data_IF_916940783332
#
_entry.id   IF_916940783332
#
_cell.length_a   1.000
_cell.length_b   1.000
_cell.length_c   1.000
_cell.angle_alpha   90.00
_cell.angle_beta   90.00
_cell.angle_gamma   90.00
#
_symmetry.space_group_name_H-M   'P 1'
#
loop_
_entity.id
_entity.type
_entity.pdbx_description
1 polymer ?
#
# COMPACT_ATOMS: atom_id res chain seq x y z
N UNK A 1 18.49 26.04 27.08
CA UNK A 1 17.69 26.71 25.72
C UNK A 1 15.94 26.36 25.97
N UNK A 2 15.74 27.54 26.70
CA UNK A 2 14.25 27.61 26.71
C UNK A 2 13.71 27.84 25.42
N UNK A 3 13.02 26.86 25.03
CA UNK A 3 11.84 26.67 23.82
C UNK A 3 10.48 27.21 24.39
N UNK A 4 10.73 28.18 23.86
CA UNK A 4 9.30 28.72 24.02
C UNK A 4 8.50 28.50 23.10
N UNK A 5 7.18 27.81 23.73
CA UNK A 5 6.48 26.52 22.79
C UNK A 5 5.59 28.07 21.83
N UNK A 6 5.72 28.03 20.64
CA UNK A 6 4.92 29.01 19.96
C UNK A 6 3.12 28.74 20.15
N UNK A 7 2.73 30.28 20.65
CA UNK A 7 1.27 30.10 21.13
C UNK A 7 0.39 29.45 20.21
N UNK A 8 0.41 29.58 19.13
CA UNK A 8 -0.04 28.83 17.45
C UNK A 8 0.25 27.40 17.55
N UNK A 9 1.44 27.00 18.26
CA UNK A 9 1.67 25.41 18.40
C UNK A 9 0.84 24.90 19.22
N UNK A 10 0.20 25.47 20.54
CA UNK A 10 -0.17 24.70 21.36
C UNK A 10 -1.78 24.88 21.11
N UNK A 11 -1.84 26.23 20.62
CA UNK A 11 -3.74 26.19 20.19
C UNK A 11 -3.75 25.20 19.04
N UNK A 12 -3.09 24.89 17.76
CA UNK A 12 -3.36 24.10 17.04
C UNK A 12 -2.88 22.22 17.57
N UNK A 13 -2.22 21.96 18.85
CA UNK A 13 -2.50 20.35 19.62
C UNK A 13 -3.84 21.19 20.45
N UNK A 14 -3.87 21.48 20.69
CA UNK A 14 -5.76 21.64 22.19
C UNK A 14 -6.44 21.40 20.75
N UNK A 15 -6.72 22.29 19.52
CA UNK A 15 -7.88 21.99 18.67
C UNK A 15 -7.96 19.92 18.27
N UNK A 16 -6.67 19.55 17.74
CA UNK A 16 -6.42 18.68 17.35
C UNK A 16 -6.70 16.93 18.51
N UNK A 17 -6.63 17.64 20.46
CA UNK A 17 -7.23 16.95 21.01
C UNK A 17 -8.54 17.44 21.72
N UNK A 18 -9.31 18.08 21.14
CA UNK A 18 -10.83 18.30 21.03
C UNK A 18 -11.17 17.51 20.28
N UNK A 19 -11.23 16.95 19.13
CA UNK A 19 -11.29 16.48 17.90
C UNK A 19 -10.75 15.06 17.61
N UNK A 20 -9.64 14.46 18.02
CA UNK A 20 -9.03 13.35 17.97
C UNK A 20 -9.15 12.54 19.44
N UNK A 21 -9.65 11.42 19.63
CA UNK A 21 -9.47 10.40 20.75
C UNK A 21 -8.46 9.48 20.70
N UNK A 22 -8.04 9.64 19.57
CA UNK A 22 -6.48 8.65 20.06
C UNK A 22 -5.19 9.86 19.94
N UNK A 23 -5.08 11.08 19.62
CA UNK A 23 -4.76 11.81 20.53
C UNK A 23 -4.52 11.90 21.70
N UNK A 24 -5.96 12.61 22.19
CA UNK A 24 -6.18 12.23 23.56
C UNK A 24 -5.47 11.23 24.27
N UNK A 25 -5.76 9.73 23.82
CA UNK A 25 -5.40 8.13 24.52
C UNK A 25 -3.71 8.08 24.07
N UNK A 26 -2.49 8.81 23.39
CA UNK A 26 -1.61 8.43 23.19
C UNK A 26 -0.59 9.53 23.70
N UNK A 27 -1.06 10.94 24.04
CA UNK A 27 -0.45 11.99 24.83
C UNK A 27 -0.74 11.81 26.24
N UNK A 28 -1.73 11.28 26.96
CA UNK A 28 -2.19 10.75 28.32
C UNK A 28 -1.23 9.80 28.71
N UNK A 29 -1.26 8.56 27.72
CA UNK A 29 -0.31 7.32 28.27
C UNK A 29 1.23 7.84 28.79
N UNK A 30 1.92 8.99 27.39
CA UNK A 30 3.12 9.49 27.96
C UNK A 30 3.24 11.04 27.33
N UNK A 31 3.69 11.51 28.87
CA UNK A 31 4.10 12.70 28.33
C UNK A 31 5.25 13.62 27.53
N UNK A 32 6.33 12.57 27.45
CA UNK A 32 7.30 12.65 26.86
C UNK A 32 7.21 12.88 25.23
N UNK A 33 6.35 11.86 24.77
CA UNK A 33 5.56 12.48 23.43
C UNK A 33 4.67 13.56 22.84
N UNK A 34 4.36 14.24 23.81
CA UNK A 34 3.78 15.41 23.46
C UNK A 34 5.29 16.21 23.27
N UNK A 35 6.39 16.52 24.23
CA UNK A 35 7.83 17.16 24.06
C UNK A 35 7.77 16.99 22.27
N UNK A 36 8.19 15.88 22.14
CA UNK A 36 8.93 15.69 20.99
C UNK A 36 7.77 16.15 19.77
N UNK A 37 6.22 16.02 19.99
CA UNK A 37 5.20 16.51 18.87
C UNK A 37 5.40 17.65 18.95
N UNK A 38 5.77 18.52 19.68
CA UNK A 38 5.85 20.24 19.84
C UNK A 38 6.92 20.70 18.92
N UNK A 39 8.36 19.79 18.99
CA UNK A 39 9.49 19.90 19.11
C UNK A 39 9.58 20.44 17.28
N UNK A 40 8.32 19.39 16.27
CA UNK A 40 8.64 19.11 15.42
C UNK A 40 7.48 19.01 14.29
N UNK A 41 6.19 19.81 15.02
CA UNK A 41 4.66 20.12 14.69
C UNK A 41 4.80 21.39 13.35
N UNK A 42 5.80 22.41 12.70
CA UNK A 42 5.82 23.01 11.96
C UNK A 42 6.36 22.26 9.93
N UNK A 43 6.82 21.05 10.77
CA UNK A 43 7.35 20.79 9.51
C UNK A 43 6.92 19.14 9.27
N UNK A 44 6.10 18.69 7.91
CA UNK A 44 5.67 17.45 7.55
C UNK A 44 6.40 16.51 8.23
N UNK A 45 6.34 15.39 8.09
CA UNK A 45 6.83 14.23 8.77
C UNK A 45 7.47 13.39 7.67
N UNK A 46 8.59 13.74 7.41
CA UNK A 46 9.82 13.39 5.80
C UNK A 46 9.75 11.89 5.79
N UNK A 47 9.84 11.36 4.45
CA UNK A 47 10.06 9.94 3.97
C UNK A 47 11.64 9.58 5.12
N UNK A 48 12.61 10.54 4.87
CA UNK A 48 14.28 10.17 5.14
C UNK A 48 14.21 10.06 6.95
N UNK A 49 13.35 10.97 7.47
CA UNK A 49 12.95 11.04 9.09
C UNK A 49 11.86 9.83 9.27
N UNK A 50 11.50 9.32 8.64
CA UNK A 50 10.46 7.34 8.85
C UNK A 50 12.00 6.82 8.85
N UNK A 51 13.32 6.99 7.94
CA UNK A 51 14.15 5.69 7.61
C UNK A 51 14.85 5.83 8.47
N UNK A 52 15.45 6.98 8.68
CA UNK A 52 16.42 7.34 9.80
C UNK A 52 15.97 7.39 11.63
N UNK A 53 14.69 7.42 11.30
CA UNK A 53 14.24 6.80 12.90
C UNK A 53 14.61 5.23 13.03
N UNK A 54 13.98 4.03 12.02
CA UNK A 54 14.68 2.92 11.86
C UNK A 54 15.67 2.66 11.74
N UNK A 55 16.19 3.39 10.97
CA UNK A 55 17.80 2.91 11.40
C UNK A 55 18.46 3.78 12.68
N UNK A 56 18.06 4.18 13.47
CA UNK A 56 18.94 4.55 14.55
C UNK A 56 18.17 3.21 15.98
N UNK A 57 17.39 2.42 15.81
CA UNK A 57 16.61 1.58 16.09
C UNK A 57 16.86 0.06 15.60
N UNK A 58 17.86 0.32 14.53
CA UNK A 58 18.12 -1.21 13.90
C UNK A 58 18.74 -1.95 14.99
N UNK A 59 20.13 -1.21 15.49
CA UNK A 59 20.86 -2.17 16.04
C UNK A 59 20.26 -2.56 17.45
N UNK A 60 19.02 -2.68 18.13
CA UNK A 60 18.46 -2.85 19.34
C UNK A 60 17.51 -3.84 18.76
N UNK A 61 17.27 -4.19 17.55
CA UNK A 61 16.46 -5.13 16.80
C UNK A 61 16.94 -6.83 16.87
N UNK A 62 16.51 -7.43 17.98
CA UNK A 62 17.17 -8.79 18.04
C UNK A 62 16.08 -10.09 17.37
N UNK A 63 14.71 -9.59 17.41
CA UNK A 63 14.10 -10.65 17.23
C UNK A 63 12.85 -9.54 16.84
N UNK A 64 11.83 -10.91 16.95
CA UNK A 64 10.09 -10.21 16.30
C UNK A 64 9.70 -9.36 17.47
N UNK A 65 9.83 -9.38 17.95
CA UNK A 65 9.18 -7.99 19.14
C UNK A 65 9.70 -7.03 19.45
N UNK A 66 10.86 -7.05 19.00
CA UNK A 66 11.66 -5.62 19.07
C UNK A 66 11.19 -5.18 17.53
N UNK A 67 11.64 -5.71 16.50
CA UNK A 67 10.89 -5.36 15.69
C UNK A 67 9.74 -4.71 15.46
N UNK A 68 8.53 -5.45 15.88
CA UNK A 68 7.24 -5.35 15.71
C UNK A 68 6.87 -3.77 16.92
N UNK A 69 7.73 -3.69 17.75
CA UNK A 69 7.51 -2.29 18.36
C UNK A 69 8.12 -1.37 17.84
N UNK A 70 9.76 -1.20 17.52
CA UNK A 70 10.11 -0.32 16.33
C UNK A 70 9.09 0.44 15.45
N UNK A 71 8.57 -0.78 14.46
CA UNK A 71 7.70 -0.24 13.53
C UNK A 71 6.21 0.69 14.47
N UNK A 72 5.70 0.19 15.07
CA UNK A 72 4.96 0.70 16.11
C UNK A 72 4.84 1.89 16.91
N UNK A 73 6.12 2.38 17.06
CA UNK A 73 6.74 3.46 17.30
C UNK A 73 6.86 4.61 16.51
N UNK A 74 7.69 4.09 15.34
CA UNK A 74 7.41 5.06 13.99
C UNK A 74 5.84 5.22 13.74
N UNK A 75 5.29 4.53 13.18
CA UNK A 75 3.83 4.70 13.50
C UNK A 75 2.99 5.92 14.28
N UNK A 76 3.63 5.72 15.17
CA UNK A 76 2.78 6.66 16.73
C UNK A 76 3.26 7.97 16.45
N UNK A 77 4.43 8.22 16.36
CA UNK A 77 5.34 9.12 15.88
C UNK A 77 4.52 10.20 14.77
N UNK A 78 4.78 9.28 13.52
CA UNK A 78 3.95 9.85 12.31
C UNK A 78 2.37 10.13 12.27
N UNK A 79 1.57 9.65 13.42
CA UNK A 79 0.27 9.33 13.29
C UNK A 79 -0.14 10.65 14.26
N UNK A 80 0.79 10.95 15.27
CA UNK A 80 0.93 12.07 16.42
C UNK A 80 1.19 13.47 15.18
N UNK A 81 2.02 13.50 14.70
CA UNK A 81 2.39 14.67 13.88
C UNK A 81 1.16 15.02 12.98
N UNK A 82 0.91 13.92 12.18
CA UNK A 82 0.08 13.76 10.93
C UNK A 82 -1.28 14.28 11.20
N UNK A 83 -1.92 13.68 12.29
CA UNK A 83 -3.19 13.92 13.00
C UNK A 83 -3.12 15.34 13.71
N UNK A 84 -2.29 15.78 14.32
CA UNK A 84 -2.14 17.41 14.85
C UNK A 84 -2.23 18.40 13.55
N UNK A 85 -0.90 18.17 12.96
CA UNK A 85 -1.12 18.95 11.25
C UNK A 85 -2.51 18.85 10.35
N UNK A 86 -3.22 18.49 10.12
CA UNK A 86 -4.48 17.64 9.63
C UNK A 86 -5.26 18.45 10.33
N UNK A 87 -5.44 18.40 11.28
CA UNK A 87 -6.77 18.86 12.33
C UNK A 87 -6.60 20.34 12.70
N UNK A 88 -5.35 20.53 12.34
CA UNK A 88 -4.89 21.75 12.72
C UNK A 88 -4.81 22.73 11.50
N UNK A 89 -4.73 22.32 10.32
CA UNK A 89 -4.67 22.97 9.48
C UNK A 89 -3.68 23.00 8.68
N UNK A 90 -2.98 22.66 9.12
CA UNK A 90 -1.44 22.98 8.34
C UNK A 90 -0.84 21.88 7.29
N UNK A 91 -1.55 20.68 7.29
CA UNK A 91 -1.25 19.80 6.03
C UNK A 91 -2.58 19.89 5.24
N UNK A 92 -2.08 19.45 3.70
CA UNK A 92 -3.65 19.28 3.18
C UNK A 92 -3.65 18.07 3.01
N UNK A 93 -4.27 17.80 1.96
CA UNK A 93 -4.88 16.01 1.66
C UNK A 93 -3.33 15.56 0.75
N UNK A 94 -2.45 16.36 0.22
CA UNK A 94 -1.18 15.72 -0.24
C UNK A 94 -0.48 15.17 0.46
N UNK A 95 -0.32 15.97 1.57
CA UNK A 95 1.24 16.15 2.85
C UNK A 95 0.30 14.32 3.28
N UNK A 96 -1.23 14.48 3.46
CA UNK A 96 -1.42 13.28 4.60
C UNK A 96 -1.37 11.96 3.81
N UNK A 97 -1.63 12.04 2.77
CA UNK A 97 -1.45 10.85 1.43
C UNK A 97 -0.26 10.39 1.30
N UNK A 98 0.79 11.70 0.94
CA UNK A 98 2.40 11.05 1.14
C UNK A 98 2.68 10.81 2.10
N UNK A 99 2.13 10.84 3.56
CA UNK A 99 2.94 10.60 4.60
C UNK A 99 2.53 9.17 4.69
N UNK A 100 1.41 8.97 5.05
CA UNK A 100 0.78 7.77 5.14
C UNK A 100 1.45 6.60 4.32
N UNK A 101 1.45 7.17 2.65
CA UNK A 101 2.02 6.07 2.11
C UNK A 101 3.40 5.61 2.22
N UNK A 102 4.10 6.54 2.50
CA UNK A 102 5.62 6.44 2.86
C UNK A 102 5.78 5.43 4.12
N UNK A 103 4.81 5.95 5.18
CA UNK A 103 4.79 5.27 6.77
C UNK A 103 4.60 3.52 5.86
N UNK A 104 3.63 3.71 4.82
CA UNK A 104 3.58 2.04 4.63
C UNK A 104 4.42 1.39 4.30
N UNK A 105 4.89 1.83 3.01
CA UNK A 105 6.14 1.64 2.38
C UNK A 105 7.52 1.08 2.78
N UNK A 106 7.98 2.46 4.00
CA UNK A 106 8.67 2.15 4.85
C UNK A 106 8.87 0.89 5.81
N UNK A 107 7.54 0.82 5.88
CA UNK A 107 7.17 -0.43 6.87
C UNK A 107 7.41 -1.54 6.79
N UNK A 108 6.53 -2.07 5.29
CA UNK A 108 6.52 -2.96 4.80
C UNK A 108 8.42 -3.37 4.26
N UNK A 109 8.96 -2.25 3.46
CA UNK A 109 10.32 -2.56 3.09
C UNK A 109 11.07 -3.33 4.23
N UNK A 110 11.21 -2.07 5.35
CA UNK A 110 11.92 -2.82 6.89
C UNK A 110 11.61 -4.24 6.99
N UNK A 111 10.14 -4.69 7.51
CA UNK A 111 9.69 -5.30 7.81
C UNK A 111 10.05 -6.85 7.12
N UNK A 112 9.99 -7.10 5.67
CA UNK A 112 10.28 -7.73 4.85
C UNK A 112 11.98 -7.81 5.12
N UNK A 113 12.74 -7.21 5.02
CA UNK A 113 14.37 -7.33 5.04
C UNK A 113 14.63 -8.07 6.08
N UNK A 114 13.81 -8.03 7.55
CA UNK A 114 14.34 -8.29 8.58
C UNK A 114 13.76 -10.12 8.96
N UNK A 115 12.72 -10.00 8.34
CA UNK A 115 11.80 -11.50 8.20
C UNK A 115 13.02 -12.35 7.11
N UNK A 116 13.05 -11.64 6.08
CA UNK A 116 13.90 -12.49 4.82
C UNK A 116 15.11 -12.53 5.85
N UNK A 117 15.43 -12.34 6.27
CA UNK A 117 17.16 -12.18 6.57
C UNK A 117 17.29 -13.73 7.41
N UNK A 118 16.10 -13.25 8.43
CA UNK A 118 16.09 -14.44 9.83
C UNK A 118 15.34 -15.99 9.29
N UNK A 119 14.78 -15.86 8.14
CA UNK A 119 14.48 -16.89 7.38
C UNK A 119 15.41 -17.58 6.22
N UNK A 120 16.20 -16.91 6.24
CA UNK A 120 17.51 -17.16 5.24
C UNK A 120 18.80 -17.57 5.69
N UNK A 121 18.85 -17.74 7.10
CA UNK A 121 19.69 -18.28 7.74
C UNK A 121 20.02 -19.58 7.41
N UNK A 122 21.24 -19.97 6.83
CA UNK A 122 22.05 -21.04 6.73
C UNK A 122 21.59 -22.17 7.09
N UNK A 123 21.66 -22.00 8.84
CA UNK A 123 20.79 -23.27 9.79
C UNK A 123 19.72 -23.32 9.69
N UNK A 124 18.84 -22.14 8.90
CA UNK A 124 17.66 -22.28 8.83
C UNK A 124 16.90 -22.90 7.34
N UNK A 125 16.05 -21.87 6.49
CA UNK A 125 16.15 -22.27 5.19
C UNK A 125 16.98 -22.03 4.37
N UNK A 126 17.75 -20.95 4.51
CA UNK A 126 18.74 -20.62 3.41
C UNK A 126 18.41 -20.02 2.75
N UNK A 127 18.53 -19.48 1.72
CA UNK A 127 18.71 -18.55 0.46
C UNK A 127 17.39 -19.34 -0.51
N UNK A 128 16.18 -18.81 -1.34
CA UNK A 128 15.83 -18.87 -2.34
C UNK A 128 16.02 -19.20 -3.46
N UNK A 129 16.26 -19.88 -4.36
CA UNK A 129 16.93 -19.90 -5.59
C UNK A 129 16.22 -20.54 -6.33
N UNK A 130 16.39 -20.11 -8.02
CA UNK A 130 15.97 -20.53 -9.03
C UNK A 130 16.81 -22.50 -9.60
N UNK A 131 15.48 -23.23 -9.76
CA UNK A 131 15.97 -24.45 -9.82
C UNK A 131 16.35 -24.52 -11.54
N UNK A 132 16.37 -23.27 -12.09
CA UNK A 132 16.69 -22.92 -13.93
C UNK A 132 18.00 -22.67 -13.62
N UNK A 133 18.05 -21.02 -12.87
CA UNK A 133 18.96 -20.08 -13.45
C UNK A 133 20.30 -19.92 -12.05
N UNK A 134 19.83 -21.16 -10.61
CA UNK A 134 20.60 -20.94 -9.66
C UNK A 134 20.44 -19.19 -9.10
N UNK A 135 19.90 -18.89 -9.72
CA UNK A 135 19.80 -17.47 -9.26
C UNK A 135 18.80 -17.10 -8.03
N UNK A 136 18.81 -16.24 -6.99
CA UNK A 136 18.41 -15.71 -5.72
C UNK A 136 17.18 -15.68 -6.65
N UNK A 137 16.28 -15.52 -5.68
CA UNK A 137 14.94 -15.30 -5.57
C UNK A 137 14.35 -14.55 -4.70
N UNK A 138 13.96 -12.96 -5.44
CA UNK A 138 13.40 -11.93 -4.24
C UNK A 138 11.58 -12.23 -3.89
N UNK A 139 11.54 -11.69 -2.87
CA UNK A 139 9.68 -11.35 -2.68
C UNK A 139 9.57 -9.86 -2.98
N UNK A 140 8.50 -9.74 -3.81
CA UNK A 140 7.77 -8.60 -4.19
C UNK A 140 6.69 -8.54 -3.93
N UNK A 141 6.66 -7.26 -2.99
CA UNK A 141 4.89 -6.78 -2.50
C UNK A 141 4.61 -5.88 -3.73
N UNK A 142 3.55 -6.56 -3.95
CA UNK A 142 2.53 -5.45 -4.73
C UNK A 142 1.68 -4.85 -3.91
N UNK A 143 1.53 -3.60 -4.28
CA UNK A 143 0.65 -2.78 -2.97
C UNK A 143 -0.80 -2.44 -4.36
N UNK A 144 -1.57 -2.16 -3.83
CA UNK A 144 -2.84 -2.42 -4.72
C UNK A 144 -3.86 -1.03 -4.52
N UNK A 145 -5.11 -0.71 -4.91
CA UNK A 145 -5.91 0.40 -4.01
C UNK A 145 -5.21 1.40 -3.81
N UNK A 146 -5.58 1.93 -2.54
CA UNK A 146 -5.12 3.59 -2.33
C UNK A 146 -3.74 3.37 -2.21
N UNK A 147 -2.95 2.32 -1.27
CA UNK A 147 -1.73 2.52 -1.27
C UNK A 147 -0.78 2.00 -3.16
N UNK A 148 -1.25 1.44 -3.67
CA UNK A 148 -0.77 1.28 -4.80
C UNK A 148 -0.64 2.49 -5.64
N UNK A 149 -1.83 3.67 -5.39
CA UNK A 149 -2.00 4.95 -6.01
C UNK A 149 -1.28 6.12 -5.51
N UNK A 150 -0.53 5.89 -4.30
CA UNK A 150 -0.36 6.61 -3.60
C UNK A 150 -1.62 8.14 -3.06
N UNK A 151 -2.63 6.91 -2.71
CA UNK A 151 -3.44 7.81 -2.10
C UNK A 151 -4.24 7.25 -0.95
N UNK A 152 -3.25 7.00 0.11
CA UNK A 152 -2.91 5.97 1.40
C UNK A 152 -3.59 7.32 2.21
N UNK A 153 -5.01 7.42 3.15
CA UNK A 153 -5.38 7.74 3.94
C UNK A 153 -5.08 7.74 5.50
N UNK A 154 -5.16 8.00 6.98
CA UNK A 154 -4.89 7.73 7.89
C UNK A 154 -5.76 6.73 8.82
N UNK A 155 -6.65 6.01 8.26
CA UNK A 155 -7.41 4.91 8.73
C UNK A 155 -7.39 3.86 7.64
N UNK A 156 -7.19 4.13 6.15
CA UNK A 156 -7.00 2.71 5.13
C UNK A 156 -6.33 1.76 5.55
N UNK A 157 -6.61 0.44 5.15
CA UNK A 157 -6.31 -0.79 4.73
C UNK A 157 -4.91 -0.78 4.31
N UNK A 158 -4.02 -1.35 3.73
CA UNK A 158 -3.11 -1.53 3.10
C UNK A 158 -3.81 -3.06 1.81
N UNK A 159 -4.01 -3.37 1.29
CA UNK A 159 -4.24 -3.90 -0.28
C UNK A 159 -2.60 -4.80 -0.67
N UNK A 160 -2.33 -6.29 -0.51
CA UNK A 160 -0.95 -6.28 -0.49
C UNK A 160 -1.00 -7.75 -1.92
N UNK A 161 -0.50 -8.00 -2.64
CA UNK A 161 -0.28 -9.21 -3.40
C UNK A 161 1.18 -9.38 -3.57
N UNK A 162 1.58 -11.09 -3.06
CA UNK A 162 2.82 -11.13 -2.85
C UNK A 162 3.60 -12.09 -4.13
N UNK A 163 4.78 -12.13 -4.75
CA UNK A 163 4.68 -12.34 -5.81
C UNK A 163 6.33 -12.77 -6.01
N UNK A 164 7.01 -13.74 -6.99
CA UNK A 164 8.42 -13.95 -6.82
C UNK A 164 8.90 -14.58 -8.41
N UNK A 165 9.84 -14.53 -8.77
CA UNK A 165 10.12 -14.55 -10.03
C UNK A 165 10.19 -15.89 -10.69
N UNK A 166 10.66 -16.90 -9.86
CA UNK A 166 11.03 -18.31 -10.31
C UNK A 166 10.80 -19.43 -9.36
N UNK A 167 10.15 -20.34 -9.56
CA UNK A 167 10.15 -21.97 -8.81
C UNK A 167 11.35 -22.05 -8.13
N UNK A 168 11.68 -22.87 -7.58
CA UNK A 168 12.90 -23.36 -6.75
C UNK A 168 12.75 -24.29 -5.65
N UNK A 169 13.67 -24.45 -5.33
CA UNK A 169 13.72 -24.85 -3.29
C UNK A 169 15.08 -24.00 -3.03
N UNK A 170 15.36 -23.70 -0.96
CA UNK A 170 16.28 -22.91 -0.39
C UNK A 170 17.03 -24.15 -0.21
N UNK A 171 18.69 -23.34 -0.31
CA UNK A 171 20.01 -23.68 -0.22
C UNK A 171 20.16 -24.20 1.76
N UNK A 172 19.55 -24.30 2.21
CA UNK A 172 19.65 -24.39 3.76
C UNK A 172 19.79 -25.54 4.52
N UNK A 173 20.16 -25.93 5.64
CA UNK A 173 19.98 -27.20 6.54
C UNK A 173 18.54 -28.01 6.23
N UNK A 174 16.99 -26.98 5.78
CA UNK A 174 15.96 -27.29 5.84
C UNK A 174 15.19 -26.75 4.47
N UNK A 175 15.48 -27.76 3.23
CA UNK A 175 15.05 -27.68 2.09
C UNK A 175 13.78 -27.22 1.93
N UNK A 176 12.96 -26.09 2.07
CA UNK A 176 11.91 -26.24 1.39
C UNK A 176 11.38 -25.23 -0.14
N UNK A 177 10.39 -25.28 -0.86
CA UNK A 177 10.19 -24.87 -2.16
C UNK A 177 9.46 -23.49 -1.93
N UNK A 178 10.37 -22.78 -3.05
CA UNK A 178 10.24 -21.03 -3.00
C UNK A 178 8.84 -20.69 -2.74
N UNK A 179 8.02 -21.32 -3.17
CA UNK A 179 6.57 -21.02 -2.82
C UNK A 179 6.14 -21.34 -1.13
N UNK A 180 6.92 -22.31 -0.90
CA UNK A 180 6.42 -22.54 0.76
C UNK A 180 7.47 -21.54 1.88
N UNK A 181 8.56 -20.97 1.89
CA UNK A 181 9.18 -20.23 1.74
C UNK A 181 8.79 -18.95 2.03
N UNK A 182 8.28 -18.23 0.85
CA UNK A 182 7.53 -17.15 0.32
C UNK A 182 6.32 -17.07 1.23
N UNK A 183 5.52 -18.04 1.12
CA UNK A 183 4.19 -18.34 2.10
C UNK A 183 4.47 -17.69 3.36
N UNK A 184 5.36 -18.55 4.18
CA UNK A 184 6.00 -18.58 5.46
C UNK A 184 6.72 -16.95 5.63
N UNK A 185 7.27 -15.98 4.81
CA UNK A 185 7.52 -14.51 5.21
C UNK A 185 6.88 -14.05 4.79
N UNK A 186 5.63 -14.00 4.25
CA UNK A 186 4.29 -13.65 4.04
C UNK A 186 3.63 -13.76 4.89
N UNK A 187 3.52 -14.62 5.22
CA UNK A 187 2.74 -14.66 6.88
C UNK A 187 2.99 -14.10 8.04
N UNK A 188 4.39 -14.07 8.51
CA UNK A 188 5.31 -12.91 9.28
C UNK A 188 5.27 -11.51 9.09
N UNK A 189 5.32 -11.10 7.46
CA UNK A 189 4.71 -9.61 7.19
C UNK A 189 3.56 -9.20 7.58
N UNK A 190 2.59 -9.71 7.16
CA UNK A 190 0.81 -9.98 7.87
C UNK A 190 0.90 -9.74 8.70
N UNK A 191 1.80 -10.26 10.08
CA UNK A 191 1.07 -10.35 11.44
C UNK A 191 2.34 -9.17 12.05
N UNK A 192 3.45 -8.73 11.16
CA UNK A 192 4.20 -8.26 11.73
C UNK A 192 3.36 -6.58 11.63
N UNK A 193 3.01 -6.51 10.69
CA UNK A 193 2.08 -5.32 10.56
C UNK A 193 1.05 -5.02 10.88
N UNK A 194 0.25 -6.22 10.74
CA UNK A 194 -1.86 -6.38 11.50
C UNK A 194 -1.75 -6.66 13.01
N UNK A 195 -1.04 -7.24 13.42
CA UNK A 195 -1.02 -7.95 14.88
C UNK A 195 -0.91 -6.70 16.04
N UNK A 196 -1.97 -6.67 16.47
CA UNK A 196 -2.66 -5.91 17.80
C UNK A 196 -1.63 -6.03 19.01
N UNK A 197 -0.53 -5.21 19.32
CA UNK A 197 0.18 -5.32 20.45
C UNK A 197 -0.17 -4.53 21.64
N UNK A 198 0.81 -4.01 22.57
CA UNK A 198 0.25 -3.36 23.90
C UNK A 198 0.73 -1.95 22.86
N UNK A 199 1.50 -1.42 21.71
CA UNK A 199 1.86 -0.35 20.92
C UNK A 199 0.56 -0.47 20.04
N UNK A 200 -0.65 -1.27 20.08
CA UNK A 200 -1.27 -0.63 18.53
C UNK A 200 -0.62 -1.94 17.45
N UNK A 201 -1.16 -1.55 16.12
CA UNK A 201 -0.52 -1.81 15.05
C UNK A 201 0.20 -1.24 14.14
N UNK A 202 0.46 -1.45 12.91
CA UNK A 202 1.03 -0.63 11.81
C UNK A 202 0.10 -0.28 10.99
N UNK A 203 -0.43 -1.37 10.00
CA UNK A 203 -1.56 -1.13 9.35
C UNK A 203 -2.06 -2.37 9.52
N UNK A 204 -3.36 -2.82 8.68
CA UNK A 204 -4.55 -3.47 8.33
C UNK A 204 -4.00 -4.06 6.92
N UNK A 205 -3.95 -5.44 6.74
CA UNK A 205 -3.48 -6.12 6.08
C UNK A 205 -4.63 -6.71 5.04
N UNK A 206 -4.73 -6.56 3.75
CA UNK A 206 -6.03 -6.97 3.38
C UNK A 206 -5.01 -8.02 1.48
N UNK A 207 -5.66 -9.24 1.99
CA UNK A 207 -5.43 -9.95 0.93
C UNK A 207 -6.03 -10.64 -0.12
N UNK A 208 -7.07 -10.18 0.03
CA UNK A 208 -8.53 -10.32 -1.01
C UNK A 208 -8.48 -10.31 -2.19
N UNK A 209 -7.37 -9.30 -2.84
CA UNK A 209 -7.23 -8.80 -4.06
C UNK A 209 -6.23 -9.42 -5.01
N UNK A 210 -5.57 -11.21 -4.31
CA UNK A 210 -4.40 -11.89 -4.78
C UNK A 210 -5.77 -12.90 -6.00
N UNK A 211 -4.76 -13.17 -6.37
CA UNK A 211 -5.77 -14.05 -7.84
C UNK A 211 -6.08 -15.07 -7.08
N UNK A 212 -7.10 -15.78 -7.36
CA UNK A 212 -8.43 -16.79 -6.74
C UNK A 212 -8.79 -16.46 -5.72
N UNK A 213 -8.53 -15.20 -5.07
CA UNK A 213 -8.85 -14.89 -3.28
C UNK A 213 -8.46 -15.41 -2.30
N UNK A 214 -9.15 -15.95 -1.27
CA UNK A 214 -8.96 -16.23 0.24
C UNK A 214 -8.65 -17.74 0.41
N UNK A 215 -8.80 -18.44 -0.84
CA UNK A 215 -8.51 -19.76 -0.97
C UNK A 215 -7.15 -20.05 -2.09
N UNK A 216 -6.30 -19.76 -2.18
CA UNK A 216 -5.62 -19.39 -2.78
C UNK A 216 -3.64 -18.99 -1.80
N UNK A 217 -3.06 -19.43 -2.59
CA UNK A 217 -1.27 -19.52 -2.23
C UNK A 217 -1.43 -18.01 -1.42
N UNK A 218 -0.86 -17.74 -0.79
CA UNK A 218 -0.37 -16.31 -0.15
C UNK A 218 0.43 -15.47 -0.90
N UNK A 219 1.64 -16.46 -1.50
CA UNK A 219 3.17 -15.80 -2.48
C UNK A 219 2.78 -17.06 -3.96
N UNK A 220 3.02 -16.21 -5.08
CA UNK A 220 2.69 -16.89 -6.37
C UNK A 220 3.75 -16.65 -6.77
N UNK A 221 4.09 -17.41 -8.17
CA UNK A 221 5.48 -16.84 -9.17
C UNK A 221 4.60 -16.53 -10.20
N UNK A 222 5.86 -15.64 -11.03
CA UNK A 222 5.13 -14.88 -12.00
C UNK A 222 4.63 -15.45 -13.18
N UNK A 223 5.22 -16.40 -13.47
CA UNK A 223 4.63 -17.56 -14.42
C UNK A 223 3.08 -18.16 -13.78
N UNK A 224 2.86 -17.91 -12.68
CA UNK A 224 1.47 -18.69 -11.87
C UNK A 224 0.81 -17.30 -12.76
N UNK A 225 1.30 -16.48 -12.07
CA UNK A 225 0.79 -14.61 -12.28
C UNK A 225 -0.15 -14.80 -13.94
N UNK A 226 1.00 -15.08 -14.62
CA UNK A 226 0.86 -14.73 -16.19
C UNK A 226 -0.31 -15.43 -16.45
N UNK A 227 -0.29 -17.27 -16.32
CA UNK A 227 -0.77 -17.57 -16.61
C UNK A 227 -2.63 -17.71 -15.83
N UNK A 228 -2.88 -17.25 -14.90
CA UNK A 228 -3.89 -16.78 -14.33
C UNK A 228 -4.69 -15.51 -15.06
N UNK A 229 -3.45 -14.69 -15.50
CA UNK A 229 -4.10 -13.34 -16.18
C UNK A 229 -4.86 -13.61 -17.33
N UNK A 230 -4.09 -14.64 -18.21
CA UNK A 230 -4.34 -15.37 -19.52
C UNK A 230 -5.52 -16.22 -19.69
N UNK A 231 -5.92 -16.94 -18.27
CA UNK A 231 -7.12 -18.20 -18.54
C UNK A 231 -7.97 -17.43 -18.12
N UNK A 232 -7.91 -16.68 -16.81
CA UNK A 232 -8.68 -16.72 -15.81
C UNK A 232 -9.14 -15.08 -15.44
N UNK A 233 -8.49 -14.07 -15.39
CA UNK A 233 -8.33 -12.81 -15.08
C UNK A 233 -9.63 -12.46 -15.67
N UNK A 234 -10.20 -11.19 -14.30
CA UNK A 234 -11.14 -10.68 -14.67
C UNK A 234 -11.76 -9.59 -14.91
N UNK A 235 -12.69 -8.92 -15.55
CA UNK A 235 -12.31 -7.72 -15.72
C UNK A 235 -12.59 -6.15 -14.43
N UNK A 236 -13.08 -6.75 -12.96
CA UNK A 236 -12.48 -6.53 -12.19
C UNK A 236 -11.23 -6.28 -11.46
N UNK A 237 -10.59 -7.54 -11.67
CA UNK A 237 -9.27 -7.65 -11.53
C UNK A 237 -8.22 -6.61 -12.37
N UNK A 238 -8.86 -6.50 -13.35
CA UNK A 238 -7.91 -5.91 -14.02
C UNK A 238 -8.06 -4.20 -14.00
N UNK A 239 -9.40 -4.04 -13.79
CA UNK A 239 -9.31 -2.27 -12.68
C UNK A 239 -9.02 -2.18 -11.47
N UNK A 240 -8.69 -3.14 -10.73
CA UNK A 240 -8.04 -3.24 -9.75
C UNK A 240 -6.61 -3.47 -9.67
N UNK A 241 -5.69 -3.87 -11.01
CA UNK A 241 -4.45 -3.68 -11.45
C UNK A 241 -4.02 -2.68 -11.87
N UNK A 242 -4.74 -1.95 -12.35
CA UNK A 242 -4.54 -0.25 -12.78
C UNK A 242 -3.60 0.43 -11.35
N UNK A 243 -3.90 0.06 -10.24
CA UNK A 243 -3.47 0.52 -9.29
C UNK A 243 -2.21 -0.37 -8.82
N UNK A 244 -1.99 -0.84 -9.35
CA UNK A 244 -0.81 -2.20 -8.89
C UNK A 244 0.32 -1.60 -9.07
N UNK A 245 1.57 -1.61 -7.66
CA UNK A 245 2.67 -0.98 -7.88
C UNK A 245 3.43 -1.90 -6.83
N UNK A 246 4.78 -2.73 -7.47
CA UNK A 246 5.95 -2.75 -6.29
C UNK A 246 6.20 -2.03 -5.40
N UNK A 247 5.95 -2.26 -4.30
CA UNK A 247 6.62 -0.89 -2.80
C UNK A 247 7.38 -1.77 -1.91
N UNK A 248 7.61 -2.94 -2.31
CA UNK A 248 8.84 -3.41 -1.77
C UNK A 248 9.65 -4.75 -1.94
N UNK A 249 10.54 -4.81 -2.36
CA UNK A 249 11.56 -5.67 -2.92
C UNK A 249 12.96 -5.76 -2.57
N UNK A 250 12.71 -7.40 -2.37
CA UNK A 250 14.68 -7.57 -2.27
C UNK A 250 15.32 -7.53 -3.64
N UNK A 251 14.89 -7.27 -4.96
CA UNK A 251 14.88 -7.70 -6.18
C UNK A 251 16.13 -6.44 -6.88
N UNK A 252 16.63 -6.70 -7.94
CA UNK A 252 17.08 -5.78 -8.88
C UNK A 252 15.67 -4.95 -9.70
N UNK A 253 16.09 -3.70 -9.79
CA UNK A 253 14.76 -3.16 -11.34
C UNK A 253 14.78 -3.99 -12.42
N UNK A 254 15.43 -5.18 -12.64
CA UNK A 254 14.69 -6.10 -13.54
C UNK A 254 13.72 -6.83 -13.50
N UNK A 255 13.45 -7.14 -11.94
CA UNK A 255 11.94 -8.33 -11.98
C UNK A 255 11.01 -7.51 -11.57
N UNK A 256 11.21 -5.93 -10.79
CA UNK A 256 9.82 -5.37 -11.11
C UNK A 256 9.43 -4.73 -12.70
N UNK A 257 10.28 -4.63 -13.53
CA UNK A 257 9.92 -4.25 -14.76
C UNK A 257 9.26 -5.44 -15.48
N UNK A 258 10.10 -6.70 -15.01
CA UNK A 258 9.65 -8.15 -15.65
C UNK A 258 7.89 -8.04 -15.56
N UNK A 259 8.06 -8.07 -13.72
CA UNK A 259 6.21 -8.11 -13.57
C UNK A 259 5.54 -7.30 -14.38
N UNK A 260 6.46 -5.54 -14.02
CA UNK A 260 5.02 -4.54 -14.15
C UNK A 260 4.84 -4.16 -15.83
N UNK A 261 6.12 -4.32 -16.57
CA UNK A 261 5.89 -4.26 -18.19
C UNK A 261 5.77 -4.99 -19.04
N UNK A 262 5.94 -6.48 -18.39
CA UNK A 262 5.53 -7.82 -18.95
C UNK A 262 4.36 -8.76 -18.71
N UNK A 263 3.80 -8.89 -17.76
CA UNK A 263 2.60 -9.68 -17.40
C UNK A 263 1.55 -8.67 -16.79
N UNK A 264 1.92 -7.37 -15.85
CA UNK A 264 1.19 -6.63 -15.08
C UNK A 264 0.02 -5.69 -16.34
N UNK A 265 1.18 -5.10 -16.97
CA UNK A 265 0.82 -3.95 -18.04
C UNK A 265 -0.08 -4.47 -19.45
N UNK A 266 0.26 -5.53 -20.23
CA UNK A 266 -0.38 -6.56 -21.25
C UNK A 266 -2.05 -6.58 -20.69
N UNK A 267 -2.24 -7.42 -19.44
CA UNK A 267 -3.08 -7.67 -19.05
C UNK A 267 -4.13 -6.25 -18.47
N UNK A 268 -3.48 -5.32 -17.78
CA UNK A 268 -4.51 -4.30 -17.76
C UNK A 268 -4.92 -3.39 -18.63
N UNK A 269 -3.40 -2.80 -19.50
CA UNK A 269 -3.95 -1.90 -20.91
C UNK A 269 -3.88 -2.67 -22.09
N UNK A 270 -5.02 -2.99 -22.74
CA UNK A 270 -4.81 -3.48 -23.84
C UNK A 270 -5.12 -2.40 -25.18
N UNK A 271 -4.28 -2.82 -26.08
CA UNK A 271 -4.36 -2.13 -27.34
C UNK A 271 -5.56 -1.97 -27.79
N UNK A 272 -6.42 -2.69 -27.79
CA UNK A 272 -7.75 -3.21 -28.70
C UNK A 272 -8.71 -3.35 -27.95
N UNK A 273 -10.15 -2.72 -26.99
CA UNK A 273 -11.12 -3.25 -26.40
C UNK A 273 -11.92 -4.05 -27.33
N UNK A 274 -12.41 -5.09 -26.57
CA UNK A 274 -13.53 -6.09 -27.39
C UNK A 274 -14.96 -5.08 -27.50
N UNK A 275 -15.88 -5.48 -27.58
CA UNK A 275 -17.23 -5.03 -27.05
C UNK A 275 -17.70 -5.58 -25.97
N UNK A 276 -17.51 -7.01 -25.44
CA UNK A 276 -17.85 -7.64 -24.46
C UNK A 276 -16.66 -6.63 -23.03
N UNK A 277 -15.60 -6.06 -23.63
CA UNK A 277 -15.36 -5.25 -21.96
C UNK A 277 -16.14 -4.00 -21.88
N UNK A 278 -16.82 -3.54 -23.15
CA UNK A 278 -17.63 -2.33 -22.74
C UNK A 278 -18.83 -2.66 -21.58
N UNK A 279 -19.27 -3.53 -22.17
CA UNK A 279 -20.36 -3.97 -21.39
C UNK A 279 -20.12 -5.01 -20.05
N UNK A 280 -18.74 -4.89 -19.69
CA UNK A 280 -18.40 -5.82 -18.27
C UNK A 280 -18.79 -4.41 -17.94
N UNK A 281 -17.48 -3.62 -18.32
CA UNK A 281 -17.73 -2.33 -17.25
C UNK A 281 -19.23 -1.66 -16.93
N UNK A 282 -19.63 -1.29 -17.92
CA UNK A 282 -21.52 -1.37 -17.59
C UNK A 282 -21.97 -1.87 -16.24
N UNK A 283 -21.89 -3.50 -16.43
CA UNK A 283 -22.39 -4.62 -15.64
C UNK A 283 -21.83 -4.50 -13.76
N UNK A 284 -20.47 -4.09 -14.09
CA UNK A 284 -19.79 -3.82 -12.78
C UNK A 284 -20.24 -2.78 -12.30
N UNK A 285 -20.68 -1.47 -13.05
CA UNK A 285 -20.99 0.00 -12.98
C UNK A 285 -22.46 -0.44 -12.13
N UNK A 286 -23.29 -1.14 -12.87
CA UNK A 286 -24.82 -1.46 -12.30
C UNK A 286 -24.76 -2.17 -11.16
N UNK A 287 -23.85 -3.35 -11.46
CA UNK A 287 -23.24 -4.08 -9.69
C UNK A 287 -23.48 -2.84 -8.60
N UNK A 288 -22.17 -2.14 -8.75
CA UNK A 288 -21.82 -1.32 -7.34
C UNK A 288 -23.09 -0.05 -7.49
N UNK A 289 -24.07 0.32 -8.01
CA UNK A 289 -25.11 1.06 -8.19
C UNK A 289 -26.05 0.21 -7.00
N UNK A 290 -26.46 -0.89 -7.47
CA UNK A 290 -27.43 -1.78 -6.58
C UNK A 290 -27.55 -2.52 -5.44
N UNK A 291 -25.55 -1.99 -5.29
CA UNK A 291 -25.04 -2.66 -3.85
C UNK A 291 -25.68 -1.21 -3.05
N UNK A 292 -25.30 -0.05 -3.45
CA UNK A 292 -25.39 0.62 -2.66
C UNK A 292 -26.95 1.15 -2.13
N UNK A 293 -27.36 0.75 -3.48
CA UNK A 293 -29.33 1.11 -3.23
C UNK A 293 -29.75 0.05 -1.84
N UNK A 294 -29.18 -1.22 -2.20
CA UNK A 294 -29.75 -2.26 -1.55
C UNK A 294 -29.07 -2.12 0.10
N UNK A 295 -28.11 -1.40 0.33
CA UNK A 295 -27.48 -0.92 1.63
C UNK A 295 -27.55 0.23 2.16
N UNK A 296 -28.80 0.77 1.43
CA UNK A 296 -29.68 2.25 1.91
C UNK A 296 -28.10 3.45 1.81
N UNK A 297 -26.96 3.28 1.41
CA UNK A 297 -25.94 4.30 1.57
C UNK A 297 -25.71 5.60 0.78
N UNK A 298 -27.38 6.06 0.20
CA UNK A 298 -27.11 6.73 -0.79
C UNK A 298 -26.32 8.25 -0.25
N UNK A 299 -26.30 8.64 1.32
CA UNK A 299 -25.74 9.76 1.64
C UNK A 299 -24.31 9.59 2.00
N UNK A 300 -23.29 8.27 1.76
CA UNK A 300 -22.13 7.67 2.05
C UNK A 300 -21.39 8.44 1.07
N UNK A 301 -20.01 9.25 1.40
CA UNK A 301 -19.80 10.03 0.79
C UNK A 301 -18.32 9.25 0.06
N UNK A 302 -17.92 7.95 0.23
CA UNK A 302 -17.32 7.09 -0.53
C UNK A 302 -17.96 6.37 -1.54
N UNK A 303 -19.59 5.90 -1.20
CA UNK A 303 -19.92 4.65 -1.86
C UNK A 303 -21.24 5.35 -2.38
N UNK A 304 -21.63 6.26 -2.00
CA UNK A 304 -22.80 7.10 -2.30
C UNK A 304 -23.14 7.25 -3.91
N UNK A 305 -23.88 8.05 -5.18
CA UNK A 305 -24.07 8.48 -6.12
C UNK A 305 -22.82 9.86 -5.85
N UNK A 306 -22.20 9.81 -7.10
CA UNK A 306 -20.97 10.87 -7.45
C UNK A 306 -19.92 11.14 -6.08
N UNK A 307 -19.65 9.13 -4.80
CA UNK A 307 -18.72 9.37 -3.94
C UNK A 307 -17.36 8.95 -4.98
N UNK A 308 -16.56 9.06 -4.01
CA UNK A 308 -15.68 8.83 -4.12
C UNK A 308 -14.90 7.61 -5.18
N UNK A 309 -15.48 6.47 -5.05
CA UNK A 309 -15.77 5.52 -5.77
C UNK A 309 -16.29 5.15 -6.94
N UNK A 310 -16.97 6.35 -7.37
CA UNK A 310 -17.68 6.47 -8.44
C UNK A 310 -16.65 7.23 -9.74
N UNK A 311 -16.36 7.93 -9.08
CA UNK A 311 -14.95 9.22 -9.69
C UNK A 311 -14.27 8.06 -10.00
N UNK A 312 -13.54 7.45 -8.84
CA UNK A 312 -12.24 6.49 -9.36
C UNK A 312 -12.79 5.30 -10.50
N UNK A 313 -13.84 5.23 -10.33
CA UNK A 313 -14.23 3.96 -11.56
C UNK A 313 -14.77 4.43 -12.59
N UNK A 314 -14.98 6.11 -12.77
CA UNK A 314 -15.23 6.77 -14.46
C UNK A 314 -13.53 6.66 -14.50
N UNK A 315 -13.14 7.35 -13.61
CA UNK A 315 -11.34 7.44 -14.42
C UNK A 315 -10.72 6.21 -14.57
N UNK A 316 -10.78 4.95 -13.85
CA UNK A 316 -10.06 3.75 -14.47
C UNK A 316 -10.86 3.72 -15.58
N UNK A 317 -11.58 3.98 -15.88
CA UNK A 317 -12.65 3.60 -17.58
C UNK A 317 -11.99 3.68 -18.38
N UNK A 318 -11.59 5.30 -18.19
CA UNK A 318 -10.98 6.20 -18.79
C UNK A 318 -9.67 5.48 -19.67
N UNK A 319 -9.04 5.01 -18.64
CA UNK A 319 -7.80 4.52 -18.58
C UNK A 319 -7.73 3.33 -18.55
N UNK A 320 -8.39 2.28 -18.93
CA UNK A 320 -8.68 0.63 -19.42
C UNK A 320 -9.04 1.42 -20.92
N UNK A 321 -9.54 1.81 -21.51
CA UNK A 321 -10.30 2.27 -22.71
C UNK A 321 -9.24 2.70 -23.65
N UNK A 322 -8.27 3.60 -23.25
CA UNK A 322 -7.24 4.54 -23.83
C UNK A 322 -5.56 4.65 -23.43
N UNK A 323 -5.75 4.38 -21.83
CA UNK A 323 -4.03 3.19 -21.96
C UNK A 323 -3.58 2.61 -22.35
N UNK A 324 -3.82 1.91 -22.82
CA UNK A 324 -3.27 1.44 -24.16
C UNK A 324 -2.45 1.28 -25.40
N UNK A 325 -2.88 2.81 -25.45
CA UNK A 325 -2.55 3.50 -26.69
C UNK A 325 -2.21 4.54 -25.85
N UNK A 326 -1.90 5.19 -25.03
CA UNK A 326 -1.82 6.22 -24.37
C UNK A 326 -1.18 6.19 -23.08
N UNK A 327 0.47 6.16 -22.76
CA UNK A 327 0.57 5.58 -22.01
C UNK A 327 0.87 6.75 -20.64
N UNK A 328 0.56 7.95 -21.24
CA UNK A 328 0.59 8.84 -20.05
C UNK A 328 -1.26 8.94 -19.25
N UNK A 329 -1.93 7.81 -19.66
CA UNK A 329 -3.27 7.72 -18.88
C UNK A 329 -2.87 6.38 -17.99
N UNK A 330 -1.66 5.81 -18.12
CA UNK A 330 -1.29 4.59 -17.21
C UNK A 330 -0.92 4.59 -16.11
N UNK A 331 -0.77 6.11 -15.40
CA UNK A 331 -0.51 6.49 -13.84
C UNK A 331 -1.34 6.36 -12.83
N UNK A 332 -0.90 6.40 -12.07
CA UNK A 332 -1.84 5.48 -10.51
C UNK A 332 -3.14 6.66 -10.16
N UNK A 333 -2.59 7.80 -9.36
CA UNK A 333 -3.26 8.46 -9.19
C UNK A 333 -4.72 9.01 -9.52
N UNK A 334 -5.34 8.93 -8.83
CA UNK A 334 -6.75 9.56 -9.64
C UNK A 334 -6.91 10.95 -9.98
N UNK A 335 -6.53 11.53 -9.31
CA UNK A 335 -6.25 13.10 -9.13
C UNK A 335 -5.58 13.76 -10.50
N UNK A 336 -4.76 13.12 -10.56
CA UNK A 336 -3.90 13.35 -12.07
C UNK A 336 -4.34 12.61 -12.87
N UNK A 337 -4.60 11.67 -12.96
CA UNK A 337 -4.98 11.11 -14.11
C UNK A 337 -6.67 11.97 -14.64
N UNK A 338 -7.37 12.58 -13.61
CA UNK A 338 -8.48 13.23 -13.98
C UNK A 338 -7.47 14.72 -14.88
N UNK A 339 -6.67 15.54 -14.17
CA UNK A 339 -5.94 16.22 -14.81
C UNK A 339 -5.33 15.97 -16.23
N UNK A 340 -4.87 14.93 -15.91
CA UNK A 340 -4.08 14.43 -17.52
C UNK A 340 -5.85 14.43 -18.59
N UNK A 341 -6.70 14.05 -18.17
CA UNK A 341 -7.83 13.88 -18.91
C UNK A 341 -8.31 15.05 -19.45
N UNK A 342 -8.35 15.83 -18.69
CA UNK A 342 -8.86 17.26 -18.98
C UNK A 342 -8.00 17.93 -19.89
N UNK A 343 -6.23 18.04 -19.63
CA UNK A 343 -5.49 18.73 -20.45
C UNK A 343 -5.85 17.84 -22.06
N UNK A 344 -6.41 16.85 -22.27
CA UNK A 344 -6.34 15.80 -23.50
C UNK A 344 -7.82 16.53 -24.05
N UNK A 345 -8.28 17.70 -23.29
CA UNK A 345 -9.89 17.44 -23.58
C UNK A 345 -10.65 16.38 -23.91
N UNK A 346 -10.44 15.21 -22.77
CA UNK A 346 -11.32 14.00 -22.94
C UNK A 346 -12.75 13.54 -21.92
N UNK A 347 -12.33 15.64 -21.00
CA UNK A 347 -13.69 15.40 -19.78
C UNK A 347 -13.74 17.06 -19.95
N UNK A 348 -15.11 17.67 -19.97
CA UNK A 348 -15.43 18.74 -19.93
C UNK A 348 -14.51 19.60 -18.23
N UNK A 349 -14.05 20.87 -18.95
CA UNK A 349 -13.74 21.36 -17.84
C UNK A 349 -14.53 21.73 -16.49
N UNK A 350 -15.53 21.67 -16.84
CA UNK A 350 -16.73 21.61 -15.35
C UNK A 350 -16.38 20.40 -14.88
N UNK A 351 -15.97 19.15 -15.35
CA UNK A 351 -15.92 18.14 -14.64
C UNK A 351 -14.97 17.66 -13.70
N UNK A 352 -13.40 18.36 -13.40
CA UNK A 352 -12.71 18.07 -12.88
C UNK A 352 -11.82 19.26 -12.00
#
# INVERSE_FOLDING_TARGET
MNNTIDATTQTVLEKALVFSRYMQRMLNGNPADKAILLNNLEEPFQRDEMENFLQHHRPAIKDEADLNRALRLLRKHVMLRLITRDIGGLADLAEVMCTMTDLAEISIHFALQHHYHWLAEPGRFGIPVSKASSRKQPLLVVAMGKLGGRELNASSDIDLIFVYPEDGETSGTKTVSNHEFFARLGRKLIACLSDYTVDGYVFRVDMRLRPHGENSPLAISFDMLDDYFKTQGREWERHAWIKGRVVAGLSDTEDESRLMDQIVRPFVFRKYLDFDAYEAMRRLHTQLRKEVERREMHDNIKLGPGGIREIEFVTQVFQLIRGGRDIDLCVRPTLEVLQRLRKKQQLPHQTV
#
